data_IF_483459554657
#
_entry.id   IF_483459554657
#
_cell.length_a   1.000
_cell.length_b   1.000
_cell.length_c   1.000
_cell.angle_alpha   90.00
_cell.angle_beta   90.00
_cell.angle_gamma   90.00
#
_symmetry.space_group_name_H-M   'P 1'
#
loop_
_entity.id
_entity.type
_entity.pdbx_description
1 polymer ?
#
# COMPACT_ATOMS: atom_id res chain seq x y z
N UNK A 1 20.65 23.68 15.27
CA UNK A 1 20.86 22.17 14.63
C UNK A 1 19.68 21.66 14.29
N UNK A 2 19.90 21.11 12.94
CA UNK A 2 19.10 20.22 12.03
C UNK A 2 18.76 18.78 12.75
N UNK A 3 17.44 18.25 13.36
CA UNK A 3 17.56 17.26 13.64
C UNK A 3 17.21 15.86 12.45
N UNK A 4 18.06 15.61 11.92
CA UNK A 4 17.61 14.56 10.81
C UNK A 4 17.35 13.16 10.43
N UNK A 5 16.59 12.24 10.36
CA UNK A 5 17.01 10.71 10.86
C UNK A 5 16.01 10.40 8.67
N UNK A 6 17.10 9.24 8.66
CA UNK A 6 16.89 8.09 7.87
C UNK A 6 16.28 7.12 7.84
N UNK A 7 14.95 6.62 7.30
CA UNK A 7 14.26 5.04 7.24
C UNK A 7 14.63 4.20 5.81
N UNK A 8 14.53 3.24 6.33
CA UNK A 8 15.11 2.55 5.20
C UNK A 8 14.17 1.47 5.47
N UNK A 9 13.36 1.32 3.89
CA UNK A 9 13.07 -0.40 4.23
C UNK A 9 13.77 -1.51 3.06
N UNK A 10 13.57 -2.99 3.73
CA UNK A 10 14.58 -3.73 2.47
C UNK A 10 13.53 -5.15 2.42
N UNK A 11 13.90 -5.74 1.62
CA UNK A 11 13.07 -6.60 1.22
C UNK A 11 12.26 -6.80 -0.56
N UNK A 12 10.88 -6.64 -0.75
CA UNK A 12 10.42 -6.51 -1.32
C UNK A 12 9.70 -4.61 -1.35
N UNK A 13 9.46 -4.30 -2.13
CA UNK A 13 9.02 -2.89 -1.93
C UNK A 13 9.75 -1.77 -1.27
N UNK A 14 11.24 -1.86 -1.63
CA UNK A 14 11.75 -1.37 -0.62
C UNK A 14 11.96 0.16 -1.12
N UNK A 15 12.24 1.15 0.07
CA UNK A 15 12.26 2.37 0.38
C UNK A 15 12.86 3.34 0.88
N UNK A 16 13.48 4.61 0.57
CA UNK A 16 13.60 5.57 1.39
C UNK A 16 13.14 6.98 2.19
N UNK A 17 13.01 7.02 3.49
CA UNK A 17 12.27 8.47 3.72
C UNK A 17 13.14 9.25 4.63
N UNK A 18 12.90 10.89 4.36
CA UNK A 18 13.66 11.68 5.45
C UNK A 18 12.85 12.65 6.34
N UNK A 19 12.94 12.15 7.84
CA UNK A 19 12.29 13.24 8.35
C UNK A 19 13.15 14.44 8.97
N UNK A 20 13.18 15.48 8.99
CA UNK A 20 13.81 17.18 9.39
C UNK A 20 12.77 17.67 10.49
N UNK A 21 13.55 17.59 11.26
CA UNK A 21 12.83 18.12 12.56
C UNK A 21 11.54 18.19 12.77
N UNK A 22 10.83 17.35 12.92
CA UNK A 22 9.60 16.13 12.63
C UNK A 22 9.03 16.39 12.07
N UNK A 23 9.24 17.00 10.75
CA UNK A 23 8.33 16.93 9.12
C UNK A 23 8.89 16.14 8.33
N UNK A 24 7.97 15.42 7.84
CA UNK A 24 8.70 14.51 6.46
C UNK A 24 8.84 15.63 5.08
N UNK A 25 10.10 15.43 4.77
CA UNK A 25 10.00 16.24 4.01
C UNK A 25 10.40 15.83 2.52
N UNK A 26 10.89 14.21 2.57
CA UNK A 26 11.24 13.18 1.65
C UNK A 26 10.81 11.73 1.78
N UNK A 27 10.45 11.37 0.77
CA UNK A 27 10.38 9.58 0.57
C UNK A 27 10.09 9.34 -1.10
N UNK A 28 11.16 7.66 -1.18
CA UNK A 28 11.02 7.28 -2.36
C UNK A 28 10.97 6.04 -2.45
N UNK A 29 10.01 5.22 -2.94
CA UNK A 29 10.49 4.41 -3.68
C UNK A 29 11.33 3.45 -4.43
N UNK A 30 12.05 2.51 -4.28
CA UNK A 30 13.05 2.49 -4.90
C UNK A 30 13.01 1.75 -6.45
N UNK A 31 11.90 1.09 -6.54
CA UNK A 31 11.35 1.06 -8.09
C UNK A 31 11.54 2.12 -8.49
N UNK A 32 10.87 3.67 -8.52
CA UNK A 32 11.34 5.06 -9.16
C UNK A 32 13.08 5.19 -10.04
N UNK A 33 13.55 4.48 -9.64
CA UNK A 33 14.77 4.46 -9.54
C UNK A 33 15.92 3.41 -10.50
N UNK A 34 15.58 2.19 -9.74
CA UNK A 34 15.88 0.94 -10.52
C UNK A 34 15.20 0.34 -11.73
N UNK A 35 13.92 1.28 -11.70
CA UNK A 35 12.82 0.75 -12.83
C UNK A 35 12.67 -0.68 -13.08
N UNK A 36 12.45 -1.18 -11.62
CA UNK A 36 12.21 -2.93 -11.12
C UNK A 36 10.70 -2.41 -10.75
N UNK A 37 9.70 -3.16 -10.95
CA UNK A 37 8.67 -3.26 -10.44
C UNK A 37 8.72 -3.95 -9.46
N UNK A 38 8.36 -3.45 -7.95
CA UNK A 38 8.53 -3.71 -6.46
C UNK A 38 10.09 -4.02 -5.81
N UNK A 39 11.15 -3.67 -6.45
CA UNK A 39 12.39 -3.24 -6.07
C UNK A 39 13.02 -4.53 -5.18
N UNK A 40 13.35 -5.86 -5.37
CA UNK A 40 13.18 -6.68 -4.60
C UNK A 40 14.40 -7.09 -4.26
N UNK A 41 14.96 -6.74 -2.83
CA UNK A 41 16.19 -6.69 -2.51
C UNK A 41 16.46 -6.72 -1.18
N UNK A 42 17.56 -7.98 -0.46
CA UNK A 42 18.18 -7.62 1.14
C UNK A 42 18.99 -6.33 0.78
N UNK A 43 19.37 -5.78 -0.28
CA UNK A 43 20.92 -4.86 -0.40
C UNK A 43 19.68 -3.43 -0.30
N UNK A 44 20.62 -2.67 0.52
CA UNK A 44 20.37 -1.02 1.02
C UNK A 44 20.27 -0.38 -0.31
N UNK A 45 19.19 0.19 -0.75
CA UNK A 45 19.40 0.78 -1.94
C UNK A 45 20.18 2.31 -1.78
N UNK A 46 21.24 2.10 -1.90
CA UNK A 46 21.88 3.48 -2.19
C UNK A 46 21.77 4.70 -2.83
N UNK A 47 21.97 4.16 -4.04
CA UNK A 47 21.49 5.25 -5.38
C UNK A 47 20.04 5.94 -5.11
N UNK A 48 19.33 5.28 -4.45
CA UNK A 48 18.00 5.78 -4.09
C UNK A 48 17.98 7.17 -2.96
N UNK A 49 18.90 6.88 -1.50
CA UNK A 49 19.22 7.49 -1.04
C UNK A 49 20.09 8.70 -1.12
N UNK A 50 21.26 8.58 -2.08
CA UNK A 50 21.94 9.30 -2.65
C UNK A 50 20.90 10.28 -3.38
N UNK A 51 20.40 9.60 -4.43
CA UNK A 51 19.41 10.93 -5.39
C UNK A 51 18.38 11.55 -4.35
N UNK A 52 18.24 11.22 -3.38
CA UNK A 52 16.60 11.68 -2.39
C UNK A 52 17.67 12.96 -1.86
N UNK A 53 18.81 12.49 -0.89
CA UNK A 53 19.65 13.14 -0.48
C UNK A 53 20.02 14.76 -1.29
N UNK A 54 20.57 14.45 -2.18
CA UNK A 54 21.21 15.18 -3.29
C UNK A 54 19.57 16.57 -3.53
N UNK A 55 18.74 15.91 -3.64
CA UNK A 55 17.42 16.45 -4.27
C UNK A 55 17.12 17.49 -2.75
N UNK A 56 17.33 16.86 -1.61
CA UNK A 56 17.18 17.72 -0.61
C UNK A 56 18.18 18.68 -0.42
N UNK A 57 19.30 18.62 -0.87
CA UNK A 57 20.52 19.03 -0.54
C UNK A 57 21.05 18.94 1.24
N UNK A 58 20.78 17.69 1.13
CA UNK A 58 21.15 16.83 2.89
C UNK A 58 22.37 15.98 2.40
N UNK A 59 23.29 16.22 3.14
CA UNK A 59 24.63 15.20 3.39
C UNK A 59 24.44 14.50 4.11
N UNK A 60 24.82 12.83 4.10
CA UNK A 60 24.88 11.79 4.72
C UNK A 60 25.09 12.16 6.15
N UNK A 61 26.45 13.17 6.73
CA UNK A 61 26.97 13.63 7.75
C UNK A 61 25.63 14.36 8.50
N UNK A 62 24.74 15.10 8.33
CA UNK A 62 23.60 15.30 8.81
C UNK A 62 23.29 14.80 9.42
N UNK A 63 22.76 13.13 9.29
CA UNK A 63 21.79 12.20 9.54
C UNK A 63 22.49 11.10 10.81
N UNK A 64 21.74 11.71 11.58
CA UNK A 64 22.34 10.80 13.34
C UNK A 64 21.49 9.23 13.52
N UNK A 65 20.36 9.76 13.09
CA UNK A 65 19.85 8.13 13.39
C UNK A 65 18.97 7.73 12.13
N UNK A 66 19.37 6.20 12.02
CA UNK A 66 18.34 5.58 10.62
C UNK A 66 17.97 4.18 11.07
N UNK A 67 16.58 4.43 10.90
CA UNK A 67 15.61 3.58 11.28
C UNK A 67 15.88 2.73 10.11
N UNK A 68 15.61 1.35 10.47
CA UNK A 68 15.23 0.15 9.50
C UNK A 68 14.72 -0.32 9.83
N UNK A 69 13.56 -1.18 8.93
CA UNK A 69 12.99 -2.33 8.89
C UNK A 69 12.73 -2.90 7.47
N UNK A 70 12.23 -4.72 7.18
CA UNK A 70 12.50 -4.92 6.17
C UNK A 70 11.19 -6.24 6.08
N UNK A 71 11.11 -7.02 5.02
CA UNK A 71 10.20 -7.91 4.72
C UNK A 71 10.85 -9.16 4.10
N UNK A 72 10.52 -10.54 4.61
CA UNK A 72 10.74 -11.68 3.70
C UNK A 72 12.73 -11.90 3.89
N UNK A 73 13.40 -11.03 4.64
CA UNK A 73 15.08 -11.45 4.48
C UNK A 73 15.30 -12.47 5.63
N UNK A 74 15.49 -13.86 5.10
CA UNK A 74 16.67 -14.64 6.14
C UNK A 74 17.84 -14.47 6.35
N UNK A 75 17.85 -13.30 7.01
CA UNK A 75 19.66 -13.31 6.88
C UNK A 75 19.79 -12.85 8.47
N UNK A 76 21.00 -13.83 8.82
CA UNK A 76 21.13 -13.64 10.52
C UNK A 76 21.98 -12.61 10.89
N UNK A 77 21.59 -12.07 12.13
CA UNK A 77 22.44 -10.79 12.23
C UNK A 77 21.98 -9.41 11.60
N UNK A 78 20.96 -9.19 11.28
CA UNK A 78 20.20 -8.53 10.51
C UNK A 78 21.06 -6.73 10.68
N UNK A 79 21.32 -6.29 12.22
CA UNK A 79 21.29 -5.04 12.07
C UNK A 79 22.86 -4.79 12.12
N UNK A 80 23.59 -6.27 12.71
CA UNK A 80 25.30 -5.76 11.70
C UNK A 80 25.41 -5.81 10.84
N UNK A 81 24.71 -6.85 9.67
CA UNK A 81 24.70 -6.93 8.20
C UNK A 81 24.36 -5.59 7.76
N UNK A 82 23.34 -4.66 8.14
CA UNK A 82 22.95 -3.81 7.42
C UNK A 82 23.53 -2.45 7.82
N UNK A 83 24.42 -2.59 8.94
CA UNK A 83 25.59 -1.25 10.00
C UNK A 83 26.19 -1.59 8.79
N UNK A 84 27.21 -2.42 8.86
CA UNK A 84 28.13 -2.66 7.45
C UNK A 84 28.14 -2.17 6.44
N UNK A 85 26.67 -2.55 5.22
CA UNK A 85 26.71 -2.47 4.75
C UNK A 85 26.59 -0.34 4.39
N UNK A 86 26.00 0.23 5.65
CA UNK A 86 26.03 1.63 5.46
C UNK A 86 27.87 2.05 5.91
N UNK A 87 28.22 1.64 6.66
CA UNK A 87 29.47 2.12 7.29
C UNK A 87 30.58 1.81 6.17
N UNK A 88 30.17 0.39 5.44
CA UNK A 88 31.29 0.41 3.80
C UNK A 88 30.96 1.59 2.85
N UNK A 89 29.54 1.66 2.15
CA UNK A 89 29.43 1.97 1.34
C UNK A 89 29.50 4.02 1.89
N UNK A 90 29.41 4.93 3.00
CA UNK A 90 29.87 5.75 3.52
C UNK A 90 30.49 5.98 5.20
N UNK A 91 31.60 6.29 4.56
CA UNK A 91 32.97 5.89 4.92
C UNK A 91 32.91 7.20 5.76
N UNK A 92 32.94 6.99 7.34
CA UNK A 92 33.61 8.33 8.03
C UNK A 92 31.86 8.93 8.39
N UNK A 93 30.99 8.22 8.12
CA UNK A 93 29.80 8.46 8.87
C UNK A 93 29.79 8.01 10.44
N UNK A 94 28.95 8.91 11.14
CA UNK A 94 28.83 8.47 12.53
C UNK A 94 26.81 8.45 12.64
N UNK A 95 26.62 7.41 12.54
CA UNK A 95 25.29 7.39 12.64
C UNK A 95 24.62 6.02 14.15
N UNK A 96 23.40 6.10 14.29
CA UNK A 96 22.95 5.26 15.38
C UNK A 96 22.02 4.42 14.38
N UNK A 97 21.87 2.98 14.18
CA UNK A 97 21.02 2.30 14.25
C UNK A 97 19.73 2.10 15.14
N UNK A 98 18.56 2.01 14.22
CA UNK A 98 17.50 1.55 15.29
C UNK A 98 16.61 0.74 14.37
N UNK A 99 16.54 -1.01 14.71
CA UNK A 99 15.60 -1.68 14.26
C UNK A 99 14.47 -1.48 14.84
N UNK A 100 13.38 -1.26 13.62
CA UNK A 100 11.86 -0.97 13.94
C UNK A 100 11.17 -2.32 13.56
N UNK A 101 10.56 -2.23 14.57
CA UNK A 101 9.44 -4.00 13.97
C UNK A 101 8.29 -3.51 12.76
N UNK A 102 8.05 -4.53 12.29
CA UNK A 102 7.53 -4.57 10.71
C UNK A 102 5.55 -3.82 10.81
N UNK A 103 4.82 -4.18 11.84
CA UNK A 103 3.63 -3.61 12.13
C UNK A 103 4.00 -2.42 12.62
N UNK A 104 5.38 -2.28 13.75
CA UNK A 104 5.03 -1.08 14.45
C UNK A 104 5.37 -0.14 13.25
N UNK A 105 6.60 -0.45 12.08
CA UNK A 105 7.11 0.56 10.81
C UNK A 105 5.41 0.98 10.27
N UNK A 106 4.20 0.06 9.80
CA UNK A 106 3.21 0.22 8.77
C UNK A 106 2.30 1.45 10.30
N UNK A 107 2.16 0.99 11.58
CA UNK A 107 1.61 2.41 11.96
C UNK A 107 1.73 3.27 12.68
N UNK A 108 3.31 3.73 12.35
CA UNK A 108 4.22 4.65 12.68
C UNK A 108 3.58 5.76 11.15
N UNK A 109 3.91 5.01 9.66
CA UNK A 109 3.76 5.61 8.85
C UNK A 109 1.94 6.17 9.04
N UNK A 110 1.50 5.39 9.15
CA UNK A 110 -0.06 5.73 8.81
C UNK A 110 -0.43 6.91 9.74
N UNK A 111 0.05 6.57 11.50
CA UNK A 111 -0.34 7.64 12.25
C UNK A 111 0.54 8.94 12.14
N UNK A 112 1.72 9.33 11.88
CA UNK A 112 2.14 10.08 12.08
C UNK A 112 2.11 10.87 10.77
N UNK A 113 1.30 10.50 9.65
CA UNK A 113 1.01 10.95 8.57
C UNK A 113 -0.96 11.40 8.67
N UNK A 114 -1.73 11.07 9.82
CA UNK A 114 -2.86 11.14 9.89
C UNK A 114 -3.19 12.99 10.10
N UNK A 115 -2.41 13.25 11.08
CA UNK A 115 -2.83 14.30 11.30
C UNK A 115 -3.43 14.27 12.74
N UNK A 116 -3.88 13.04 13.62
CA UNK A 116 -4.73 12.85 14.46
C UNK A 116 -3.60 13.02 15.71
N UNK A 117 -4.69 13.50 17.10
CA UNK A 117 -3.84 13.65 18.24
C UNK A 117 -3.80 11.86 18.84
N UNK A 118 -4.29 11.17 18.61
CA UNK A 118 -5.07 10.32 19.34
C UNK A 118 -5.69 9.40 18.39
N UNK A 119 -5.63 8.26 18.14
CA UNK A 119 -5.78 6.83 17.15
C UNK A 119 -6.13 5.68 17.33
N UNK A 120 -7.11 4.89 17.28
CA UNK A 120 -6.37 3.62 16.85
C UNK A 120 -6.10 2.96 15.52
N UNK A 121 -4.63 2.55 15.59
CA UNK A 121 -4.27 1.63 14.16
C UNK A 121 -4.42 0.24 14.33
N UNK A 122 -4.81 0.05 12.75
CA UNK A 122 -4.82 -1.15 12.87
C UNK A 122 -3.94 -1.85 11.62
N UNK A 123 -3.35 -2.54 11.88
CA UNK A 123 -2.69 -3.09 10.47
C UNK A 123 -2.67 -4.80 10.36
N UNK A 124 -3.40 -4.86 8.90
CA UNK A 124 -3.38 -6.39 8.86
C UNK A 124 -2.80 -6.38 6.96
N UNK A 125 -1.85 -7.44 7.39
CA UNK A 125 -0.52 -7.55 6.53
C UNK A 125 -0.26 -8.93 6.02
N UNK A 126 0.55 -8.94 4.95
CA UNK A 126 0.58 -10.53 4.54
C UNK A 126 1.04 -11.21 5.82
N UNK A 127 2.40 -10.41 6.46
CA UNK A 127 3.30 -11.14 7.48
C UNK A 127 4.16 -9.54 8.03
N UNK A 128 4.52 -10.14 9.08
CA UNK A 128 5.60 -9.47 9.39
C UNK A 128 6.71 -10.26 10.17
N UNK A 129 7.28 -9.34 11.38
CA UNK A 129 8.07 -10.28 12.00
C UNK A 129 8.02 -11.52 13.31
N UNK A 130 9.38 -11.87 12.98
CA UNK A 130 8.42 -13.10 14.14
C UNK A 130 8.33 -12.78 15.58
N UNK A 131 7.59 -13.57 15.96
CA UNK A 131 6.97 -13.32 17.26
C UNK A 131 6.96 -15.10 17.97
N UNK A 132 7.58 -15.19 18.61
CA UNK A 132 7.51 -16.00 19.35
C UNK A 132 8.08 -17.78 18.75
N UNK A 133 8.41 -17.44 17.63
CA UNK A 133 8.48 -18.29 16.11
C UNK A 133 7.36 -18.53 14.85
N UNK A 134 6.43 -17.62 15.39
CA UNK A 134 5.38 -17.52 15.04
C UNK A 134 5.44 -16.28 14.20
N UNK A 135 4.72 -15.88 12.96
CA UNK A 135 5.23 -14.25 11.97
C UNK A 135 3.92 -13.92 11.88
N UNK A 136 4.03 -12.27 13.01
CA UNK A 136 2.47 -11.48 12.66
C UNK A 136 1.66 -11.42 11.18
N UNK A 137 0.24 -11.13 12.08
CA UNK A 137 -0.70 -11.28 11.29
C UNK A 137 -1.38 -9.94 10.93
N UNK A 138 -1.74 -10.06 12.01
CA UNK A 138 -2.95 -8.18 12.31
C UNK A 138 -2.43 -8.03 14.10
N UNK A 139 -2.06 -6.46 13.82
CA UNK A 139 -1.86 -6.51 15.00
C UNK A 139 -2.80 -4.89 15.47
N UNK A 140 -3.13 -4.42 16.83
CA UNK A 140 -3.69 -2.88 17.24
C UNK A 140 -2.73 -2.24 17.80
N UNK A 141 -3.02 -1.07 17.70
CA UNK A 141 -2.45 -0.12 18.98
C UNK A 141 -2.79 0.85 18.63
N UNK A 142 -2.36 1.37 20.04
CA UNK A 142 -3.12 2.81 20.18
C UNK A 142 -2.01 4.03 20.07
N UNK A 143 -1.83 4.80 19.60
CA UNK A 143 -0.86 5.64 19.44
C UNK A 143 -1.73 6.98 19.40
N UNK A 144 -0.61 7.94 20.59
CA UNK A 144 -0.99 9.22 20.75
C UNK A 144 0.78 9.70 20.34
N UNK A 145 0.39 11.16 20.48
CA UNK A 145 1.25 12.38 20.06
C UNK A 145 3.03 12.04 21.35
N UNK A 146 2.43 10.88 22.13
CA UNK A 146 3.67 10.19 23.10
C UNK A 146 4.65 9.47 22.17
N UNK A 147 3.30 8.30 22.06
CA UNK A 147 4.06 7.03 21.68
C UNK A 147 2.72 6.38 20.74
N UNK A 148 3.25 4.91 20.64
CA UNK A 148 2.41 4.19 19.51
C UNK A 148 2.73 2.98 19.97
N UNK A 149 1.50 2.00 21.14
CA UNK A 149 1.49 1.18 21.79
C UNK A 149 1.08 -0.10 21.50
N UNK A 150 1.53 -1.00 21.32
CA UNK A 150 0.97 -2.36 21.33
C UNK A 150 -0.76 -2.59 22.01
N UNK A 151 -1.71 -2.83 21.81
CA UNK A 151 -2.89 -3.40 22.35
C UNK A 151 -2.92 -4.70 22.88
N UNK A 152 -3.33 -4.74 21.09
CA UNK A 152 -3.86 -6.55 20.70
C UNK A 152 -2.93 -6.90 19.10
N UNK A 153 -2.49 -8.53 19.14
CA UNK A 153 -1.69 -8.98 18.28
C UNK A 153 -2.25 -10.38 17.63
N UNK A 154 -2.85 -10.86 16.62
CA UNK A 154 -2.75 -11.82 16.19
C UNK A 154 -1.17 -12.39 15.09
N UNK A 155 -0.73 -13.80 15.64
CA UNK A 155 0.41 -14.37 14.84
C UNK A 155 -0.43 -15.52 13.83
N UNK A 156 0.03 -15.76 12.77
CA UNK A 156 0.65 -16.96 11.99
C UNK A 156 1.42 -17.92 12.36
N UNK A 157 1.30 -19.14 11.63
CA UNK A 157 2.23 -20.04 11.24
C UNK A 157 3.10 -19.77 10.26
N UNK A 158 4.54 -19.95 11.04
CA UNK A 158 5.74 -19.47 9.74
C UNK A 158 6.09 -20.79 8.69
N UNK A 159 5.17 -21.65 8.77
CA UNK A 159 5.23 -22.58 8.02
C UNK A 159 5.17 -22.03 6.60
N UNK A 160 4.50 -21.11 6.42
CA UNK A 160 3.92 -20.43 4.93
C UNK A 160 5.02 -19.97 4.21
N UNK A 161 6.11 -19.66 4.76
CA UNK A 161 7.40 -19.14 3.91
C UNK A 161 7.87 -20.35 2.88
N UNK A 162 7.82 -21.66 3.86
CA UNK A 162 8.58 -23.12 3.35
C UNK A 162 8.02 -23.32 1.97
N UNK A 163 6.89 -22.92 2.29
CA UNK A 163 5.92 -23.38 0.47
C UNK A 163 6.11 -23.17 -0.94
N UNK A 164 7.11 -23.80 -1.31
CA UNK A 164 7.35 -22.92 -3.01
C UNK A 164 6.19 -22.36 -3.56
N UNK A 165 6.78 -21.34 -4.35
CA UNK A 165 5.19 -20.73 -4.99
C UNK A 165 4.64 -22.08 -5.94
N UNK A 166 5.84 -23.06 -6.59
CA UNK A 166 5.10 -24.07 -7.38
C UNK A 166 3.59 -24.54 -6.95
N UNK A 167 3.64 -24.69 -5.75
CA UNK A 167 2.79 -25.88 -4.77
C UNK A 167 1.75 -24.84 -4.70
N UNK A 168 1.27 -23.25 -4.86
CA UNK A 168 0.38 -22.52 -5.08
C UNK A 168 -0.43 -22.23 -5.96
N UNK A 169 -0.04 -22.84 -7.47
CA UNK A 169 -0.39 -23.16 -8.82
C UNK A 169 -0.58 -24.13 -9.13
N UNK A 170 -0.27 -25.45 -8.22
CA UNK A 170 -0.86 -26.88 -8.92
C UNK A 170 -1.83 -27.27 -8.30
N UNK A 171 -2.20 -27.16 -7.32
CA UNK A 171 -4.00 -27.45 -7.02
C UNK A 171 -3.87 -26.93 -5.28
N UNK A 172 -4.34 -25.62 -5.22
CA UNK A 172 -4.71 -24.74 -3.92
C UNK A 172 -5.86 -25.82 -3.01
N UNK A 173 -6.53 -26.65 -4.10
CA UNK A 173 -7.22 -27.35 -2.71
C UNK A 173 -6.61 -28.74 -1.99
N UNK A 174 -5.79 -28.66 -2.37
CA UNK A 174 -5.26 -30.01 -1.97
C UNK A 174 -3.43 -30.01 -0.85
N UNK A 175 -3.65 -28.56 -0.59
CA UNK A 175 -2.71 -28.40 0.42
C UNK A 175 -2.78 -28.36 1.61
N UNK A 176 -2.89 -29.51 2.31
CA UNK A 176 -3.31 -29.38 3.77
C UNK A 176 -2.32 -28.31 4.98
N UNK A 177 -1.61 -27.43 4.23
CA UNK A 177 -0.33 -26.83 4.95
C UNK A 177 -1.53 -25.66 4.99
N UNK A 178 -1.97 -25.23 3.99
CA UNK A 178 -3.23 -23.89 3.67
C UNK A 178 -4.71 -24.17 4.68
N UNK A 179 -5.11 -25.58 4.64
CA UNK A 179 -6.37 -25.69 5.13
C UNK A 179 -6.24 -25.68 6.63
N UNK A 180 -5.10 -26.11 7.48
CA UNK A 180 -4.92 -26.44 8.62
C UNK A 180 -4.38 -25.51 9.89
N UNK A 181 -3.59 -24.02 8.66
CA UNK A 181 -2.69 -23.57 10.08
C UNK A 181 -3.57 -21.83 9.72
N UNK A 182 -3.63 -21.50 11.07
CA UNK A 182 -3.65 -20.31 10.92
C UNK A 182 -2.73 -18.79 9.93
N UNK A 183 -3.71 -18.19 9.10
CA UNK A 183 -2.96 -17.54 8.95
C UNK A 183 -3.71 -15.85 8.41
N UNK A 184 -3.25 -14.67 8.06
CA UNK A 184 -3.48 -13.66 7.87
C UNK A 184 -4.91 -13.52 6.94
N UNK A 185 -5.43 -12.78 7.28
CA UNK A 185 -6.91 -11.87 6.34
C UNK A 185 -6.28 -11.89 5.01
N UNK A 186 -4.75 -11.48 5.02
CA UNK A 186 -4.22 -10.49 4.01
C UNK A 186 -4.11 -11.76 3.08
N UNK A 187 -3.14 -12.86 3.51
CA UNK A 187 -2.68 -14.10 3.41
C UNK A 187 -3.82 -14.85 2.54
N UNK A 188 -4.81 -14.85 2.88
CA UNK A 188 -6.47 -15.69 2.70
C UNK A 188 -6.65 -14.92 1.21
N UNK A 189 -6.54 -13.65 1.10
CA UNK A 189 -7.48 -12.90 -0.15
C UNK A 189 -6.14 -13.66 -1.10
N UNK A 190 -4.58 -13.52 -0.56
CA UNK A 190 -3.69 -13.76 -1.79
C UNK A 190 -3.90 -14.89 -2.26
N UNK A 191 -3.91 -16.11 -1.66
CA UNK A 191 -4.28 -17.44 -1.39
C UNK A 191 -5.49 -17.66 -2.74
N UNK A 192 -6.60 -17.13 -2.28
CA UNK A 192 -7.16 -16.80 -3.43
C UNK A 192 -7.04 -16.64 -4.86
N UNK A 193 -6.34 -15.43 -4.75
CA UNK A 193 -5.86 -15.05 -6.37
C UNK A 193 -5.14 -15.97 -6.93
N UNK A 194 -4.45 -16.33 -6.31
CA UNK A 194 -3.08 -17.80 -6.74
C UNK A 194 -4.53 -18.35 -7.48
N UNK A 195 -5.33 -19.09 -6.47
CA UNK A 195 -6.18 -19.99 -6.99
C UNK A 195 -7.11 -19.37 -7.98
N UNK A 196 -7.57 -18.28 -8.49
CA UNK A 196 -8.22 -18.01 -9.54
C UNK A 196 -7.15 -17.50 -10.72
N UNK A 197 -6.00 -18.00 -10.95
CA UNK A 197 -5.21 -18.11 -11.75
C UNK A 197 -3.97 -16.54 -11.94
N UNK A 198 -4.27 -15.56 -10.80
CA UNK A 198 -3.19 -14.54 -10.71
C UNK A 198 -2.19 -14.82 -10.38
N UNK A 199 -1.22 -14.26 -10.24
CA UNK A 199 0.14 -14.27 -8.99
C UNK A 199 0.56 -13.32 -8.08
N UNK A 200 1.40 -13.53 -7.39
CA UNK A 200 2.39 -12.46 -6.52
C UNK A 200 2.00 -11.10 -6.67
N UNK A 201 1.19 -10.13 -5.87
CA UNK A 201 1.18 -8.81 -5.92
C UNK A 201 0.09 -8.74 -6.84
N UNK A 202 -1.03 -9.53 -7.42
CA UNK A 202 -1.95 -9.20 -7.79
C UNK A 202 -3.23 -9.45 -7.67
N UNK A 203 -3.12 -9.32 -6.35
CA UNK A 203 -4.87 -8.69 -5.05
C UNK A 203 -5.08 -8.05 -5.81
N UNK A 204 -5.13 -6.72 -6.26
CA UNK A 204 -5.78 -5.48 -6.81
C UNK A 204 -6.57 -6.11 -8.12
N UNK A 205 -5.54 -7.22 -8.69
CA UNK A 205 -6.73 -7.97 -9.90
C UNK A 205 -8.06 -8.46 -9.29
N UNK A 206 -7.61 -9.50 -8.10
CA UNK A 206 -8.92 -10.17 -7.66
C UNK A 206 -10.10 -8.82 -6.73
N UNK A 207 -9.56 -7.83 -6.48
CA UNK A 207 -10.25 -6.76 -6.09
C UNK A 207 -11.39 -6.22 -7.29
N UNK A 208 -10.32 -6.14 -8.39
CA UNK A 208 -11.15 -5.22 -9.32
C UNK A 208 -12.28 -6.68 -10.55
N UNK A 209 -12.01 -7.75 -10.21
CA UNK A 209 -13.07 -8.90 -11.07
C UNK A 209 -13.45 -9.22 -9.75
N UNK A 210 -13.91 -9.27 -8.60
CA UNK A 210 -15.12 -9.16 -7.24
C UNK A 210 -16.52 -8.52 -8.45
N UNK A 211 -16.24 -7.45 -8.13
CA UNK A 211 -16.83 -6.22 -8.85
C UNK A 211 -17.71 -6.66 -10.51
N UNK A 212 -17.29 -7.66 -10.79
CA UNK A 212 -18.41 -8.46 -11.68
C UNK A 212 -19.12 -10.11 -11.58
N UNK A 213 -19.06 -10.40 -10.18
CA UNK A 213 -19.01 -11.72 -9.71
C UNK A 213 -20.19 -11.53 -8.77
N UNK A 214 -20.99 -12.44 -8.50
CA UNK A 214 -21.80 -12.97 -7.55
C UNK A 214 -21.22 -13.78 -5.89
N UNK A 215 -21.68 -13.20 -4.88
CA UNK A 215 -21.09 -14.43 -4.04
C UNK A 215 -21.81 -15.88 -4.15
N UNK A 216 -20.85 -17.15 -4.17
CA UNK A 216 -20.93 -18.57 -4.66
C UNK A 216 -21.52 -18.91 -3.09
N UNK A 217 -20.87 -18.85 -1.85
CA UNK A 217 -21.02 -19.18 -0.79
C UNK A 217 -21.97 -18.38 0.56
N UNK A 218 -22.95 -19.03 1.02
CA UNK A 218 -23.42 -18.13 1.92
C UNK A 218 -22.51 -18.45 3.42
N UNK A 219 -22.32 -17.45 4.16
CA UNK A 219 -20.97 -17.72 5.39
C UNK A 219 -21.13 -16.39 6.20
N UNK A 220 -21.20 -17.57 7.71
CA UNK A 220 -21.43 -15.98 9.16
C UNK A 220 -19.56 -15.65 9.25
N UNK A 221 -19.83 -14.50 9.91
CA UNK A 221 -18.37 -14.05 10.65
C UNK A 221 -18.41 -14.71 11.67
N UNK A 222 -17.41 -14.91 11.90
CA UNK A 222 -17.33 -15.66 13.73
C UNK A 222 -17.80 -14.23 14.69
N UNK A 223 -17.93 -14.19 15.84
CA UNK A 223 -17.89 -13.42 16.58
C UNK A 223 -17.20 -12.62 17.33
N UNK A 224 -16.10 -11.41 17.03
CA UNK A 224 -15.06 -10.99 17.23
C UNK A 224 -14.94 -10.56 19.30
N UNK A 225 -14.48 -11.62 20.14
CA UNK A 225 -14.14 -11.07 21.04
C UNK A 225 -13.09 -10.58 21.68
N UNK A 226 -12.02 -11.24 21.12
CA UNK A 226 -10.77 -10.47 20.87
C UNK A 226 -10.03 -10.46 19.49
N UNK A 227 -8.99 -10.07 19.47
CA UNK A 227 -8.19 -10.39 17.97
C UNK A 227 -7.80 -11.84 18.00
N UNK A 228 -8.18 -12.70 18.30
CA UNK A 228 -7.63 -14.56 18.50
C UNK A 228 -9.19 -15.44 17.72
N UNK A 229 -9.06 -15.15 16.54
CA UNK A 229 -10.25 -15.67 15.86
C UNK A 229 -9.69 -16.65 14.85
N UNK A 230 -10.48 -17.86 14.81
CA UNK A 230 -10.54 -18.71 13.66
C UNK A 230 -10.96 -18.34 12.78
N UNK A 231 -10.55 -18.20 11.06
CA UNK A 231 -10.72 -17.96 10.06
C UNK A 231 -11.65 -18.74 9.20
N UNK A 232 -12.70 -18.77 8.88
CA UNK A 232 -13.77 -19.50 8.16
C UNK A 232 -13.32 -19.36 7.13
N UNK A 233 -12.11 -18.90 6.24
CA UNK A 233 -12.34 -18.90 4.79
C UNK A 233 -11.87 -20.25 4.76
N UNK A 234 -11.14 -21.31 5.31
CA UNK A 234 -10.86 -22.96 4.91
C UNK A 234 -12.44 -23.72 4.75
N UNK A 235 -13.31 -23.00 5.37
CA UNK A 235 -14.68 -23.40 4.72
C UNK A 235 -14.99 -23.22 3.49
N UNK A 236 -15.16 -21.82 3.04
CA UNK A 236 -14.66 -21.04 1.43
C UNK A 236 -14.37 -22.06 0.44
N UNK A 237 -13.09 -22.25 1.02
CA UNK A 237 -12.33 -23.14 -0.47
C UNK A 237 -12.78 -24.52 -0.14
N UNK A 238 -13.14 -25.21 0.58
CA UNK A 238 -13.25 -26.62 0.42
C UNK A 238 -15.10 -26.64 0.12
N UNK A 239 -16.06 -25.69 0.03
CA UNK A 239 -17.23 -25.41 -0.48
C UNK A 239 -16.65 -25.34 -1.72
N UNK A 240 -15.81 -24.78 -2.47
CA UNK A 240 -15.31 -24.12 -3.73
C UNK A 240 -14.52 -25.66 -4.37
N UNK A 241 -13.93 -26.37 -3.40
CA UNK A 241 -13.68 -27.55 -3.94
C UNK A 241 -14.59 -28.73 -4.28
N UNK A 242 -15.75 -28.46 -3.24
CA UNK A 242 -16.72 -29.37 -3.61
C UNK A 242 -17.44 -29.59 -4.95
N UNK A 243 -17.47 -27.86 -5.31
CA UNK A 243 -17.95 -27.46 -6.46
C UNK A 243 -17.63 -27.99 -7.75
N UNK A 244 -15.73 -27.90 -8.01
CA UNK A 244 -15.05 -28.57 -8.66
C UNK A 244 -15.25 -29.68 -8.77
N UNK A 245 -15.13 -30.74 -7.64
CA UNK A 245 -15.22 -31.55 -8.01
C UNK A 245 -16.71 -32.79 -8.41
N UNK A 246 -18.02 -31.88 -8.09
CA UNK A 246 -19.27 -31.95 -8.53
C UNK A 246 -19.55 -31.25 -9.92
N UNK A 247 -19.07 -30.61 -10.35
CA UNK A 247 -18.79 -30.28 -12.05
C UNK A 247 -18.62 -30.48 -13.11
N UNK A 248 -17.47 -31.91 -12.93
CA UNK A 248 -17.08 -33.03 -13.65
C UNK A 248 -16.08 -31.60 -14.70
N UNK A 249 -15.40 -30.51 -14.73
CA UNK A 249 -14.50 -29.89 -15.28
C UNK A 249 -13.77 -29.94 -15.02
N UNK A 250 -12.57 -29.81 -16.06
CA UNK A 250 -11.24 -29.69 -15.85
C UNK A 250 -11.08 -28.46 -15.27
N UNK A 251 -9.85 -28.31 -14.31
CA UNK A 251 -9.61 -27.07 -13.29
C UNK A 251 -9.72 -25.86 -14.26
N UNK A 252 -9.03 -25.46 -15.20
CA UNK A 252 -8.95 -24.59 -16.10
C UNK A 252 -10.21 -23.91 -16.35
N UNK A 253 -10.97 -24.69 -16.64
CA UNK A 253 -12.52 -24.50 -17.10
C UNK A 253 -13.27 -23.97 -16.37
N UNK A 254 -12.94 -24.84 -14.93
CA UNK A 254 -13.99 -24.28 -13.67
C UNK A 254 -13.15 -23.06 -13.21
N UNK A 255 -12.07 -22.71 -13.51
CA UNK A 255 -11.90 -21.34 -12.96
C UNK A 255 -12.65 -20.32 -13.88
N UNK A 256 -12.07 -20.63 -15.16
CA UNK A 256 -12.47 -19.75 -15.96
C UNK A 256 -13.97 -19.33 -16.17
N UNK A 257 -14.65 -20.48 -15.51
CA UNK A 257 -16.45 -20.34 -15.37
C UNK A 257 -16.63 -19.19 -14.08
N UNK A 258 -15.85 -20.00 -13.58
CA UNK A 258 -16.25 -19.71 -11.92
C UNK A 258 -16.08 -18.17 -11.20
N UNK A 259 -14.11 -17.68 -11.75
CA UNK A 259 -13.45 -16.78 -11.26
C UNK A 259 -13.85 -15.46 -10.82
N UNK A 260 -14.90 -14.98 -11.53
CA UNK A 260 -15.71 -13.71 -10.93
C UNK A 260 -16.17 -13.97 -9.61
N UNK A 261 -16.94 -15.26 -9.52
CA UNK A 261 -17.99 -15.29 -8.10
C UNK A 261 -17.20 -15.68 -7.00
N UNK A 262 -16.38 -16.43 -7.38
CA UNK A 262 -15.05 -16.61 -6.45
C UNK A 262 -14.32 -15.66 -5.80
N UNK A 263 -13.87 -14.60 -6.84
CA UNK A 263 -13.37 -13.09 -6.68
C UNK A 263 -14.11 -12.33 -5.46
N UNK A 264 -15.87 -12.56 -6.18
CA UNK A 264 -16.59 -11.85 -5.18
C UNK A 264 -16.83 -12.28 -4.22
N UNK A 265 -16.88 -13.77 -3.64
CA UNK A 265 -16.44 -14.33 -2.61
C UNK A 265 -15.59 -13.94 -1.43
N UNK A 266 -14.41 -13.57 -1.62
CA UNK A 266 -13.58 -13.59 -1.11
C UNK A 266 -13.36 -11.89 -0.75
N UNK A 267 -14.19 -11.07 -1.88
CA UNK A 267 -13.95 -9.88 -1.20
C UNK A 267 -14.90 -9.42 0.17
N UNK A 268 -16.08 -10.40 -0.49
CA UNK A 268 -17.34 -10.17 0.75
C UNK A 268 -17.17 -10.19 2.03
N UNK A 269 -16.20 -11.99 2.04
CA UNK A 269 -15.79 -12.69 3.16
C UNK A 269 -14.72 -11.40 4.03
N UNK A 270 -13.61 -10.77 3.40
CA UNK A 270 -12.71 -10.06 3.79
C UNK A 270 -13.28 -8.67 4.18
N UNK A 271 -14.07 -8.08 3.91
CA UNK A 271 -15.26 -6.74 4.03
C UNK A 271 -15.63 -7.29 5.07
N UNK A 272 -16.86 -8.51 5.73
CA UNK A 272 -17.40 -8.70 6.66
C UNK A 272 -16.53 -8.96 8.03
N UNK A 273 -15.14 -9.57 7.54
CA UNK A 273 -14.13 -10.19 8.81
C UNK A 273 -13.92 -8.80 9.28
N UNK A 274 -13.31 -7.88 8.42
CA UNK A 274 -12.62 -6.39 8.60
C UNK A 274 -13.56 -5.67 9.49
N UNK A 275 -14.76 -5.65 9.27
CA UNK A 275 -15.50 -4.51 9.64
C UNK A 275 -16.05 -5.40 10.69
N UNK A 276 -16.22 -6.75 11.28
CA UNK A 276 -16.76 -7.28 12.63
C UNK A 276 -15.48 -6.32 13.51
N UNK A 277 -13.79 -7.13 12.86
CA UNK A 277 -12.96 -6.51 13.64
C UNK A 277 -12.95 -4.71 14.26
N UNK A 278 -13.26 -4.32 13.14
CA UNK A 278 -13.36 -2.73 13.41
C UNK A 278 -14.05 -2.06 14.18
N UNK A 279 -16.01 -3.09 14.10
CA UNK A 279 -16.77 -3.11 15.23
C UNK A 279 -16.54 -3.43 16.77
N UNK A 280 -15.50 -4.31 16.71
CA UNK A 280 -15.30 -4.67 18.34
C UNK A 280 -13.81 -3.73 18.66
N UNK A 281 -13.36 -3.28 18.13
CA UNK A 281 -12.24 -2.36 18.00
C UNK A 281 -12.83 -0.94 18.53
N UNK A 282 -14.00 -0.16 17.95
CA UNK A 282 -14.41 1.19 18.35
C UNK A 282 -14.99 0.64 19.83
N UNK A 283 -15.93 -0.55 19.37
CA UNK A 283 -16.79 -0.62 20.54
C UNK A 283 -15.76 -0.98 22.45
N UNK A 284 -14.73 -1.58 21.85
CA UNK A 284 -14.00 -1.87 23.19
C UNK A 284 -13.15 -1.08 23.44
N UNK A 285 -12.70 0.22 22.54
CA UNK A 285 -11.67 1.03 22.69
C UNK A 285 -12.18 2.41 23.29
N UNK A 286 -13.26 2.43 22.70
CA UNK A 286 -14.48 3.94 22.42
C UNK A 286 -13.00 5.49 21.88
N UNK A 287 -12.95 4.36 20.47
CA UNK A 287 -11.69 5.72 20.11
C UNK A 287 -12.85 5.65 18.60
N UNK A 288 -12.56 6.61 17.78
CA UNK A 288 -13.68 7.07 16.80
C UNK A 288 -12.82 7.41 15.33
N UNK A 289 -11.52 7.97 16.04
CA UNK A 289 -10.21 8.15 14.96
C UNK A 289 -9.56 6.50 14.78
N UNK A 290 -9.57 6.38 13.59
CA UNK A 290 -8.92 5.06 13.32
C UNK A 290 -8.45 5.17 12.08
N UNK A 291 -6.44 4.90 12.37
CA UNK A 291 -5.83 4.54 10.87
C UNK A 291 -5.37 3.38 10.74
N UNK A 292 -5.21 2.98 8.96
CA UNK A 292 -4.95 1.52 8.57
C UNK A 292 -4.27 1.41 7.98
N UNK A 293 -2.95 0.41 8.00
CA UNK A 293 -2.16 -0.12 7.27
C UNK A 293 -1.83 -1.55 6.83
N UNK A 294 -0.62 -1.67 6.21
CA UNK A 294 -0.86 -2.75 5.61
C UNK A 294 -1.12 -3.44 4.23
N UNK A 295 -1.05 -4.39 3.72
CA UNK A 295 -1.43 -4.71 2.07
C UNK A 295 -2.95 -4.45 2.08
N UNK A 296 -3.90 -5.30 2.91
CA UNK A 296 -4.78 -5.54 2.83
C UNK A 296 -5.58 -4.12 2.49
N UNK A 297 -5.00 -3.11 3.37
CA UNK A 297 -5.96 -1.54 2.94
C UNK A 297 -5.14 -0.98 1.59
N UNK A 298 -5.15 -1.45 0.75
CA UNK A 298 -4.56 -1.11 -0.66
C UNK A 298 -6.10 -1.74 -1.57
N UNK A 299 -6.94 -2.35 -0.74
CA UNK A 299 -8.16 -2.62 -1.01
C UNK A 299 -8.83 -1.75 -0.82
N UNK A 300 -9.50 -0.35 -1.76
CA UNK A 300 -10.39 0.72 -1.82
C UNK A 300 -11.45 0.39 -1.40
N UNK A 301 -12.20 -0.95 -2.00
CA UNK A 301 -13.47 -1.57 -1.85
C UNK A 301 -13.65 -1.74 -0.36
N UNK A 302 -13.26 -2.63 0.42
CA UNK A 302 -12.94 -2.46 1.83
C UNK A 302 -12.98 -1.30 2.66
N UNK A 303 -12.22 -0.28 2.04
CA UNK A 303 -11.80 0.90 3.02
C UNK A 303 -13.29 1.95 2.55
N UNK A 304 -13.96 2.05 1.76
CA UNK A 304 -14.97 2.51 1.76
C UNK A 304 -16.02 1.52 2.49
N UNK A 305 -16.43 0.22 2.60
CA UNK A 305 -17.19 -0.14 3.28
C UNK A 305 -17.02 -0.15 4.80
N UNK A 306 -16.14 0.12 4.80
CA UNK A 306 -15.76 0.35 7.00
C UNK A 306 -16.66 1.84 7.41
N UNK A 307 -16.20 2.56 6.36
CA UNK A 307 -16.93 3.89 6.72
C UNK A 307 -18.69 4.33 6.20
N UNK A 308 -19.03 3.63 5.15
CA UNK A 308 -20.64 3.13 5.20
C UNK A 308 -20.78 2.42 6.53
N UNK A 309 -20.54 1.63 6.90
CA UNK A 309 -20.91 0.79 8.23
C UNK A 309 -20.92 1.52 9.46
N UNK A 310 -19.45 2.80 9.86
CA UNK A 310 -19.32 2.87 10.78
C UNK A 310 -19.08 4.42 10.31
N UNK A 311 -20.50 5.24 9.97
CA UNK A 311 -20.24 6.87 9.16
C UNK A 311 -19.79 7.73 10.34
N UNK A 312 -19.49 7.36 11.57
CA UNK A 312 -19.03 8.29 13.09
C UNK A 312 -17.78 8.28 13.08
N UNK A 313 -17.12 7.56 12.11
CA UNK A 313 -15.15 7.59 12.22
C UNK A 313 -15.41 8.66 11.45
N UNK A 314 -13.31 9.03 12.16
CA UNK A 314 -12.44 9.73 10.94
C UNK A 314 -11.50 8.60 10.68
N UNK A 315 -11.19 7.99 9.22
CA UNK A 315 -10.36 7.05 9.00
C UNK A 315 -9.12 7.86 7.96
N UNK A 316 -8.12 7.51 8.26
CA UNK A 316 -6.97 7.87 7.73
C UNK A 316 -6.03 6.68 7.16
N UNK A 317 -5.64 6.77 5.77
CA UNK A 317 -4.92 5.56 5.34
C UNK A 317 -3.67 6.41 4.73
N UNK A 318 -2.61 6.22 4.85
CA UNK A 318 -1.34 6.27 4.30
C UNK A 318 -1.31 5.91 2.74
N UNK A 319 -0.72 6.84 1.85
CA UNK A 319 -1.36 6.45 0.52
C UNK A 319 -0.25 4.94 0.36
N UNK A 320 1.05 5.14 0.92
CA UNK A 320 1.59 4.20 0.97
C UNK A 320 1.44 3.44 2.13
N UNK A 321 0.61 2.52 1.27
CA UNK A 321 -0.28 1.49 2.70
C UNK A 321 0.50 0.71 3.38
N UNK A 322 0.97 -0.08 1.94
CA UNK A 322 1.69 -1.37 1.89
C UNK A 322 3.40 -0.94 2.13
N UNK A 323 4.42 -2.31 2.02
CA UNK A 323 5.58 -2.35 2.21
C UNK A 323 6.26 -0.74 1.78
N UNK A 324 6.22 -0.38 0.99
CA UNK A 324 6.72 0.73 0.29
C UNK A 324 6.26 2.50 1.14
N UNK A 325 5.80 2.23 2.17
CA UNK A 325 5.82 3.35 3.26
C UNK A 325 6.66 2.92 4.66
N UNK A 326 6.77 1.77 4.86
CA UNK A 326 7.59 1.46 5.69
C UNK A 326 8.94 2.25 6.28
N UNK A 327 9.34 2.61 5.10
CA UNK A 327 10.48 3.94 5.19
C UNK A 327 10.00 4.97 6.00
N UNK A 328 9.05 5.36 6.28
CA UNK A 328 8.41 6.79 6.67
C UNK A 328 8.25 6.23 8.13
N UNK A 329 7.62 5.06 8.67
CA UNK A 329 7.51 4.85 9.85
C UNK A 329 9.07 4.27 10.49
N UNK A 330 9.70 3.98 9.47
CA UNK A 330 11.23 3.76 10.10
C UNK A 330 11.67 5.01 10.78
N UNK A 331 11.64 6.17 9.64
CA UNK A 331 12.67 7.30 9.90
C UNK A 331 11.83 7.96 10.76
N UNK A 332 10.48 8.21 11.17
CA UNK A 332 9.96 8.27 12.55
C UNK A 332 10.35 7.92 13.81
N UNK A 333 10.14 6.64 13.81
CA UNK A 333 10.75 5.78 14.98
C UNK A 333 12.22 6.15 15.20
N UNK A 334 12.97 6.92 14.23
CA UNK A 334 14.68 6.82 14.41
C UNK A 334 14.65 8.08 14.96
N UNK A 335 13.85 9.25 14.17
CA UNK A 335 13.55 10.50 14.89
C UNK A 335 13.00 10.68 16.25
N UNK A 336 12.52 10.20 16.47
CA UNK A 336 12.27 10.05 18.17
C UNK A 336 13.05 9.38 19.18
N UNK A 337 14.54 9.52 18.58
CA UNK A 337 15.53 9.41 19.71
C UNK A 337 16.14 10.82 19.51
N UNK A 338 15.97 11.63 19.34
CA UNK A 338 16.33 12.68 19.47
C UNK A 338 15.74 13.38 20.59
N UNK A 339 16.27 14.32 21.75
CA UNK A 339 15.89 14.61 22.67
C UNK A 339 14.67 15.67 22.13
N UNK A 340 14.00 16.37 23.31
CA UNK A 340 12.75 17.10 23.23
C UNK A 340 12.37 17.38 21.63
N UNK A 341 11.93 15.88 20.84
CA UNK A 341 11.29 16.09 19.72
C UNK A 341 9.73 16.32 20.23
N UNK A 342 9.57 17.29 19.11
CA UNK A 342 7.85 17.79 18.80
C UNK A 342 8.01 16.75 17.09
N UNK A 343 6.42 16.58 17.06
CA UNK A 343 6.16 15.84 15.86
C UNK A 343 4.98 16.78 14.88
N UNK A 344 5.16 17.47 13.94
CA UNK A 344 4.64 18.19 13.30
C UNK A 344 3.30 17.32 12.47
N UNK A 345 2.62 18.51 12.08
CA UNK A 345 1.39 17.62 11.40
C UNK A 345 1.79 17.31 10.12
N UNK A 346 1.71 16.30 9.30
CA UNK A 346 1.97 15.83 8.46
C UNK A 346 1.31 15.31 7.05
N UNK A 347 0.18 15.80 7.64
CA UNK A 347 -0.91 15.32 6.85
C UNK A 347 -0.88 15.60 5.60
N UNK A 348 -0.66 17.43 5.52
CA UNK A 348 -1.01 18.19 4.40
C UNK A 348 0.44 17.81 3.23
N UNK A 349 2.17 16.72 3.90
CA UNK A 349 2.89 16.80 2.96
C UNK A 349 2.73 15.89 2.04
N UNK A 350 1.97 14.54 2.25
CA UNK A 350 1.90 14.08 1.61
C UNK A 350 0.80 13.84 0.48
N UNK A 351 0.88 13.44 -0.97
CA UNK A 351 1.83 12.46 -0.96
C UNK A 351 2.49 12.63 -1.90
N UNK A 352 2.97 13.99 -2.33
CA UNK A 352 4.22 14.18 -3.05
C UNK A 352 5.99 14.37 -2.95
N UNK A 353 6.14 13.45 -2.10
CA UNK A 353 7.69 13.52 -1.68
C UNK A 353 8.61 13.36 -1.81
N UNK A 354 8.47 12.32 -2.98
CA UNK A 354 9.57 12.32 -3.90
C UNK A 354 10.65 13.32 -4.78
N UNK A 355 11.35 12.77 -5.81
CA UNK A 355 12.10 13.92 -6.39
C UNK A 355 10.86 14.85 -7.46
N UNK A 356 11.39 15.75 -8.27
CA UNK A 356 10.70 17.14 -8.88
C UNK A 356 12.13 17.20 -9.63
N UNK A 357 11.86 17.66 -11.28
CA UNK A 357 12.85 17.99 -11.52
C UNK A 357 12.55 19.15 -12.72
N UNK A 358 13.72 20.41 -12.75
CA UNK A 358 13.70 21.33 -13.13
C UNK A 358 13.22 21.55 -14.79
N UNK A 359 12.76 22.46 -15.92
CA UNK A 359 12.52 22.71 -16.72
C UNK A 359 13.47 22.50 -17.71
N UNK A 360 15.03 23.25 -17.30
CA UNK A 360 16.23 22.65 -17.85
C UNK A 360 16.60 21.58 -17.96
N UNK A 361 16.34 20.47 -16.71
CA UNK A 361 16.70 19.08 -16.69
C UNK A 361 16.02 18.64 -17.69
N UNK A 362 14.42 18.62 -17.74
CA UNK A 362 13.51 17.81 -18.43
C UNK A 362 14.06 18.33 -19.89
N UNK A 363 14.22 19.97 -20.36
CA UNK A 363 14.47 19.96 -21.86
C UNK A 363 15.76 19.64 -22.30
N UNK A 364 16.81 19.48 -21.59
CA UNK A 364 18.05 18.75 -21.59
C UNK A 364 18.20 17.31 -21.94
N UNK A 365 17.37 16.60 -21.52
CA UNK A 365 16.77 15.20 -21.49
C UNK A 365 16.32 15.28 -23.26
N UNK A 366 14.90 15.78 -23.05
CA UNK A 366 14.40 15.86 -24.16
C UNK A 366 15.70 15.93 -25.57
N UNK A 367 16.43 16.77 -25.50
CA UNK A 367 17.42 17.08 -26.76
C UNK A 367 18.19 15.64 -26.69
N UNK A 368 18.57 15.33 -25.60
CA UNK A 368 19.42 14.62 -25.31
C UNK A 368 18.67 12.82 -26.41
N UNK A 369 17.66 12.69 -26.05
CA UNK A 369 17.15 11.95 -26.93
C UNK A 369 16.44 12.22 -28.34
N UNK A 370 16.62 13.60 -28.66
CA UNK A 370 16.24 13.78 -30.34
C UNK A 370 14.43 13.96 -30.33
N UNK A 371 13.86 14.26 -29.11
CA UNK A 371 12.63 14.40 -29.15
C UNK A 371 12.06 15.78 -29.36
N UNK A 372 11.21 15.97 -30.23
CA UNK A 372 10.20 17.17 -30.56
C UNK A 372 9.59 17.71 -29.40
N UNK A 373 9.67 18.67 -29.15
CA UNK A 373 8.12 19.49 -28.44
C UNK A 373 8.47 20.83 -28.15
N UNK A 374 6.91 21.07 -27.70
CA UNK A 374 6.91 22.15 -27.67
C UNK A 374 7.05 23.24 -26.45
N UNK A 375 7.45 24.03 -26.60
CA UNK A 375 7.15 24.88 -24.79
C UNK A 375 5.96 26.05 -24.26
N UNK A 376 5.67 26.23 -23.44
CA UNK A 376 4.38 26.81 -23.30
C UNK A 376 5.13 28.03 -21.82
N UNK A 377 5.09 29.26 -22.23
CA UNK A 377 5.46 30.19 -21.32
C UNK A 377 4.20 30.50 -19.81
N UNK A 378 3.02 30.23 -20.47
CA UNK A 378 1.96 30.23 -19.50
C UNK A 378 1.41 28.77 -18.99
N UNK A 379 1.58 28.73 -18.01
CA UNK A 379 0.66 27.71 -17.11
C UNK A 379 -1.15 27.60 -18.02
N UNK A 380 -1.62 28.69 -17.83
CA UNK A 380 -2.87 28.75 -18.26
C UNK A 380 -3.47 28.15 -19.82
N UNK A 381 -2.20 28.66 -20.85
CA UNK A 381 -2.16 28.19 -22.18
C UNK A 381 -1.83 26.73 -22.33
N UNK A 382 -1.28 26.46 -21.22
CA UNK A 382 -0.71 24.68 -21.45
C UNK A 382 -1.50 23.92 -20.50
N UNK A 383 -2.95 24.52 -19.61
CA UNK A 383 -3.40 23.94 -19.24
C UNK A 383 -5.11 23.98 -20.55
N UNK A 384 -5.18 24.86 -21.39
CA UNK A 384 -6.25 24.98 -22.30
C UNK A 384 -5.21 23.79 -23.22
N UNK A 385 -4.28 23.68 -23.73
CA UNK A 385 -3.91 22.63 -24.94
C UNK A 385 -4.51 21.56 -24.52
N UNK A 386 -4.13 20.88 -22.56
CA UNK A 386 -3.92 19.86 -21.99
C UNK A 386 -5.92 19.57 -22.49
N UNK A 387 -6.24 20.60 -21.50
CA UNK A 387 -7.66 20.00 -21.32
C UNK A 387 -8.99 20.34 -22.90
N UNK A 388 -8.02 20.60 -24.02
CA UNK A 388 -8.87 20.58 -25.21
C UNK A 388 -8.40 19.20 -25.84
N UNK A 389 -6.75 18.56 -25.34
CA UNK A 389 -6.69 16.64 -26.34
C UNK A 389 -7.56 16.00 -25.23
N UNK A 390 -7.68 16.29 -23.78
CA UNK A 390 -8.78 15.40 -23.22
C UNK A 390 -10.46 15.43 -23.45
N UNK A 391 -10.72 16.59 -24.16
CA UNK A 391 -12.10 16.51 -24.64
C UNK A 391 -12.10 15.81 -26.04
N UNK A 392 -11.33 16.35 -27.04
CA UNK A 392 -10.76 15.59 -28.04
C UNK A 392 -10.74 13.78 -27.79
N UNK A 393 -10.78 12.84 -26.63
CA UNK A 393 -10.84 12.04 -26.61
C UNK A 393 -9.35 11.27 -27.13
N UNK A 394 -8.42 12.55 -26.56
CA UNK A 394 -7.26 12.01 -26.59
C UNK A 394 -5.92 11.41 -25.01
N UNK A 395 -5.28 10.70 -25.31
CA UNK A 395 -4.73 10.51 -24.03
C UNK A 395 -3.53 11.08 -24.01
N UNK A 396 -3.43 11.55 -22.48
CA UNK A 396 -2.06 12.19 -22.48
C UNK A 396 -1.54 11.89 -20.72
N UNK A 397 0.28 11.54 -20.87
CA UNK A 397 0.78 11.19 -20.27
C UNK A 397 1.20 12.34 -19.66
N UNK A 398 1.11 12.28 -18.30
CA UNK A 398 1.30 13.79 -17.32
C UNK A 398 1.93 13.50 -16.33
N UNK A 399 3.28 14.36 -16.60
CA UNK A 399 4.40 14.40 -15.52
C UNK A 399 4.46 16.04 -15.26
N UNK A 400 4.58 16.25 -13.45
CA UNK A 400 4.96 17.34 -12.91
C UNK A 400 5.06 16.86 -11.76
N UNK A 401 5.67 18.18 -10.90
CA UNK A 401 6.34 18.41 -9.49
C UNK A 401 6.94 17.31 -9.07
N UNK A 402 7.21 16.85 -7.93
CA UNK A 402 7.50 15.75 -7.12
C UNK A 402 6.48 14.31 -7.12
N UNK A 403 7.21 13.48 -7.21
CA UNK A 403 6.31 12.25 -7.03
C UNK A 403 5.89 11.99 -6.06
N UNK A 404 4.88 10.70 -6.37
CA UNK A 404 3.49 10.76 -5.43
C UNK A 404 4.62 9.33 -4.63
N UNK A 405 4.50 9.18 -3.37
CA UNK A 405 4.99 7.71 -2.59
C UNK A 405 3.59 7.27 -2.65
N UNK A 406 3.88 5.68 -2.84
CA UNK A 406 2.31 4.42 -2.95
C UNK A 406 2.46 4.67 -4.45
N UNK A 407 1.67 2.87 -4.36
CA UNK A 407 1.16 2.14 -5.69
C UNK A 407 0.68 3.23 -6.54
N UNK A 408 -0.17 4.21 -6.12
CA UNK A 408 -1.06 5.07 -7.10
C UNK A 408 -0.86 6.15 -7.55
N UNK A 409 -0.78 6.14 -9.13
CA UNK A 409 -0.44 7.70 -9.60
C UNK A 409 -1.41 8.54 -8.71
N UNK A 410 -1.58 9.71 -8.24
CA UNK A 410 -2.08 10.71 -7.96
C UNK A 410 -2.02 12.15 -8.69
N UNK A 411 -1.71 12.11 -10.05
CA UNK A 411 -1.77 13.32 -10.88
C UNK A 411 -0.49 13.89 -11.03
N UNK A 412 0.51 13.36 -10.52
CA UNK A 412 1.92 13.98 -11.13
C UNK A 412 2.64 12.85 -11.76
N UNK A 413 2.46 11.50 -11.72
CA UNK A 413 2.81 10.47 -12.73
C UNK A 413 2.03 10.12 -13.09
N UNK A 414 0.78 10.33 -13.89
CA UNK A 414 -0.72 9.59 -14.06
C UNK A 414 -0.75 9.81 -15.79
N UNK A 415 -1.21 9.22 -16.27
CA UNK A 415 -2.39 8.62 -17.73
C UNK A 415 -3.65 9.70 -17.53
N UNK A 416 -3.84 10.30 -18.00
CA UNK A 416 -5.38 11.10 -17.70
C UNK A 416 -6.03 11.42 -19.22
N UNK A 417 -7.19 11.11 -19.24
CA UNK A 417 -7.85 10.96 -20.42
C UNK A 417 -9.49 11.32 -19.93
N UNK A 418 -10.78 11.39 -21.06
CA UNK A 418 -11.86 11.78 -20.56
C UNK A 418 -12.72 10.83 -20.24
N UNK A 419 -13.25 11.01 -19.09
CA UNK A 419 -14.10 10.24 -18.11
C UNK A 419 -15.21 10.20 -18.67
N UNK A 420 -15.89 11.11 -19.69
CA UNK A 420 -17.20 10.72 -20.08
C UNK A 420 -17.61 10.17 -20.70
N UNK A 421 -16.19 9.85 -21.87
CA UNK A 421 -16.70 8.73 -23.23
C UNK A 421 -16.57 7.56 -22.55
N UNK A 422 -17.54 6.98 -22.47
CA UNK A 422 -18.09 5.55 -22.02
C UNK A 422 -17.13 4.54 -22.40
N UNK A 423 -15.96 4.26 -24.01
CA UNK A 423 -15.34 3.35 -24.30
C UNK A 423 -14.00 3.59 -23.50
N UNK A 424 -13.74 5.18 -23.01
CA UNK A 424 -12.49 5.42 -22.44
C UNK A 424 -11.63 4.44 -21.85
N UNK A 425 -12.66 3.69 -20.83
CA UNK A 425 -11.54 2.08 -20.38
C UNK A 425 -11.04 1.52 -21.02
N UNK A 426 -12.14 0.69 -21.58
CA UNK A 426 -11.26 0.11 -22.67
C UNK A 426 -10.82 0.30 -23.84
N UNK A 427 -10.74 0.91 -24.65
CA UNK A 427 -9.33 1.97 -25.03
C UNK A 427 -8.33 2.20 -24.16
N UNK A 428 -8.01 2.84 -23.19
CA UNK A 428 -6.77 2.99 -22.60
C UNK A 428 -6.12 1.40 -22.22
N UNK A 429 -7.09 0.39 -21.45
CA UNK A 429 -6.56 -1.02 -21.46
C UNK A 429 -6.11 -1.69 -22.64
N UNK A 430 -6.69 -1.62 -23.68
CA UNK A 430 -6.39 -2.33 -24.79
C UNK A 430 -4.79 -2.05 -25.51
N UNK A 431 -5.03 -0.57 -25.56
CA UNK A 431 -4.28 0.50 -26.64
C UNK A 431 -2.99 0.68 -25.72
N UNK A 432 -2.99 1.39 -24.39
CA UNK A 432 -1.94 1.87 -23.38
C UNK A 432 -1.62 1.10 -22.18
N UNK A 433 -2.36 0.52 -21.71
CA UNK A 433 -1.98 -0.81 -20.51
C UNK A 433 -1.62 -2.09 -20.86
N UNK A 434 -2.25 -2.28 -22.20
CA UNK A 434 -2.15 -4.00 -22.69
C UNK A 434 -2.57 -4.90 -21.32
N UNK A 435 -3.59 -4.47 -20.92
CA UNK A 435 -4.02 -5.57 -19.90
C UNK A 435 -5.52 -6.42 -19.76
N UNK A 436 -5.98 -6.52 -18.74
CA UNK A 436 -7.54 -7.04 -18.47
C UNK A 436 -8.45 -5.92 -18.87
N UNK A 437 -9.71 -6.48 -19.11
CA UNK A 437 -10.42 -5.35 -19.49
C UNK A 437 -11.34 -4.63 -18.27
N UNK A 438 -11.41 -6.14 -17.53
CA UNK A 438 -11.96 -5.52 -16.15
C UNK A 438 -11.12 -4.84 -15.45
N UNK A 439 -9.89 -4.47 -15.61
CA UNK A 439 -9.25 -3.59 -14.88
C UNK A 439 -9.74 -1.80 -14.42
N UNK A 440 -10.48 -1.14 -13.34
CA UNK A 440 -10.97 0.14 -13.16
C UNK A 440 -9.46 0.91 -13.60
N UNK A 441 -10.14 2.02 -14.05
CA UNK A 441 -9.67 3.49 -13.82
C UNK A 441 -10.47 4.69 -12.37
N UNK A 442 -9.75 5.63 -12.06
CA UNK A 442 -10.29 6.49 -11.02
C UNK A 442 -10.73 7.59 -11.48
N UNK A 443 -11.33 8.11 -11.87
CA UNK A 443 -12.26 9.78 -11.97
C UNK A 443 -11.22 10.64 -11.01
N UNK A 444 -10.86 11.63 -11.01
CA UNK A 444 -10.18 13.13 -10.83
C UNK A 444 -11.13 14.14 -10.84
N UNK A 445 -11.41 14.51 -10.00
CA UNK A 445 -12.16 15.77 -9.67
C UNK A 445 -11.79 16.78 -8.61
N UNK A 446 -12.03 17.92 -9.09
CA UNK A 446 -11.49 19.07 -7.78
C UNK A 446 -12.12 18.72 -6.80
N UNK A 447 -11.99 19.11 -5.46
CA UNK A 447 -11.88 18.85 -4.32
C UNK A 447 -13.20 19.52 -3.49
N UNK A 448 -13.35 20.50 -4.12
CA UNK A 448 -15.12 21.60 -4.12
C UNK A 448 -16.11 21.00 -4.61
N UNK A 449 -15.78 19.98 -5.86
CA UNK A 449 -17.08 19.32 -6.60
C UNK A 449 -17.41 17.66 -5.89
N UNK A 450 -16.12 17.38 -5.51
CA UNK A 450 -15.88 15.88 -4.87
C UNK A 450 -17.25 15.64 -4.52
N UNK A 451 -18.42 15.88 -3.58
CA UNK A 451 -19.18 15.46 -2.97
C UNK A 451 -20.84 15.91 -4.38
N UNK A 452 -20.27 17.10 -5.10
CA UNK A 452 -21.41 16.93 -6.05
C UNK A 452 -21.45 15.52 -7.34
N UNK A 453 -20.00 14.57 -7.16
CA UNK A 453 -19.98 13.90 -7.92
C UNK A 453 -20.12 12.31 -7.30
N UNK A 454 -19.95 12.23 -5.85
CA UNK A 454 -19.67 11.53 -5.58
C UNK A 454 -20.19 11.16 -3.98
N UNK A 455 -21.13 10.34 -3.32
CA UNK A 455 -21.15 10.35 -2.01
C UNK A 455 -20.50 9.85 -1.14
N UNK A 456 -19.27 10.79 -0.99
CA UNK A 456 -18.70 10.34 -0.07
C UNK A 456 -18.62 11.41 1.32
N UNK A 457 -18.58 10.70 2.45
CA UNK A 457 -18.70 11.56 3.65
C UNK A 457 -17.53 12.06 4.12
N UNK A 458 -16.43 11.98 4.00
CA UNK A 458 -14.92 12.36 4.13
C UNK A 458 -13.92 12.55 2.75
N UNK A 459 -12.86 13.39 2.61
CA UNK A 459 -12.44 13.32 1.28
C UNK A 459 -11.56 12.17 0.61
N UNK A 460 -11.29 11.99 -0.24
CA UNK A 460 -10.85 10.67 -1.03
C UNK A 460 -9.50 11.01 -2.03
N UNK A 461 -8.56 11.73 -1.65
CA UNK A 461 -7.44 12.40 -2.17
C UNK A 461 -6.02 10.98 -2.49
N UNK A 462 -6.38 9.66 -2.26
CA UNK A 462 -5.32 9.40 -2.23
C UNK A 462 -5.85 7.49 -3.15
N UNK A 463 -6.60 7.77 -3.97
CA UNK A 463 -7.39 6.34 -4.50
C UNK A 463 -7.75 5.55 -3.75
N UNK A 464 -8.22 5.16 -2.67
CA UNK A 464 -8.21 4.30 -1.58
C UNK A 464 -9.53 4.16 -1.12
N UNK A 465 -10.69 5.02 -1.53
CA UNK A 465 -11.98 5.08 -1.22
C UNK A 465 -12.42 4.64 -2.61
N UNK A 466 -13.82 3.93 -2.99
CA UNK A 466 -14.45 3.10 -3.76
C UNK A 466 -16.19 3.74 -3.69
N UNK A 467 -16.02 5.25 -3.60
CA UNK A 467 -17.43 5.71 -3.53
C UNK A 467 -18.33 5.20 -4.48
N UNK A 468 -19.81 5.41 -4.07
CA UNK A 468 -20.74 5.52 -5.55
C UNK A 468 -20.93 6.70 -6.15
N UNK A 469 -21.52 6.55 -7.50
CA UNK A 469 -21.44 7.96 -7.95
C UNK A 469 -22.85 8.23 -7.92
N UNK A 470 -22.99 9.67 -7.77
CA UNK A 470 -23.96 10.52 -7.38
C UNK A 470 -24.64 9.90 -8.72
N UNK A 471 -26.24 10.87 -9.02
CA UNK A 471 -27.46 10.52 -10.02
C UNK A 471 -27.62 11.96 -10.70
#
# INVERSE_FOLDING_TARGET
MRNISLGLHMGHDRSVAIIENGMIIGALAAERIDRKKHSISAKIPFETIDKLLAYLEISINDIKYVGITYAAVDIQNLEDYYYDQLSDHYKNWNFELVCVDHHLAHAASTFYTSGFDKSLVFIADGGGDLVNGNEESESVYIADKNDIVLVEQRVQSNIIHTLSRKQFHILPFMNDAFLKHQISIAKKYEQITYMIGFDWNQAGKTMGLASYGNCLIDFNVPEIKDLQFELTLDYIIEEIYRMYESSGLKYPTFINKYRQDIANTVQIYTEKMVIAIVGYLIDKYKINKLCLAGGLFLNCLLNHKILETYPDIELHICPATGDDGQAIGAAFRAYRKFKDTTLLDNSKNIPYLGISYSNQLIKNSLENFNLKYDFYDSTDELCKVIATNIYENKIIGFFTGRSEIGPRALCHRSIIANATWGGMKDYINQKVKHREPFRPFAPVVLEEYERTFFNLKQTSPYMLLAPTVNE
#
